data_IF_989546708667
#
_entry.id   IF_989546708667
#
_cell.length_a   1.000
_cell.length_b   1.000
_cell.length_c   1.000
_cell.angle_alpha   90.00
_cell.angle_beta   90.00
_cell.angle_gamma   90.00
#
_symmetry.space_group_name_H-M   'P 1'
#
loop_
_entity.id
_entity.type
_entity.pdbx_description
1 polymer ?
#
# COMPACT_ATOMS: atom_id res chain seq x y z
N UNK A 1 9.95 8.98 9.78
CA UNK A 1 9.08 8.90 8.33
C UNK A 1 8.65 10.62 8.51
N UNK A 2 8.93 11.40 7.49
CA UNK A 2 8.70 12.65 7.64
C UNK A 2 6.94 12.41 7.50
N UNK A 3 6.32 13.87 8.74
CA UNK A 3 5.27 13.60 8.82
C UNK A 3 4.17 13.78 7.68
N UNK A 4 4.30 13.90 6.88
CA UNK A 4 3.15 14.02 4.92
C UNK A 4 4.00 13.24 4.21
N UNK A 5 4.99 12.43 3.74
CA UNK A 5 5.49 11.60 2.85
C UNK A 5 4.81 10.42 3.27
N UNK A 6 3.41 10.42 1.98
CA UNK A 6 3.02 8.96 2.36
C UNK A 6 2.49 8.80 0.87
N UNK A 7 2.58 7.42 0.70
CA UNK A 7 1.95 7.11 -0.93
C UNK A 7 0.28 7.38 -1.24
N UNK A 8 -0.06 7.63 -1.99
CA UNK A 8 -1.58 8.49 -2.46
C UNK A 8 -2.36 7.03 -2.25
N UNK A 9 -3.14 7.41 -1.46
CA UNK A 9 -4.87 6.58 -1.74
C UNK A 9 -4.42 5.62 -2.88
N UNK A 10 -4.69 5.98 -4.31
CA UNK A 10 -4.94 5.30 -4.97
C UNK A 10 -3.65 4.21 -5.57
N UNK A 11 -2.33 4.71 -5.29
CA UNK A 11 -1.33 3.42 -5.30
C UNK A 11 -1.51 2.70 -3.93
N UNK A 12 -1.94 2.69 -2.73
CA UNK A 12 -2.11 2.12 -1.41
C UNK A 12 -3.44 1.13 -2.06
N UNK A 13 -4.48 1.29 -2.86
CA UNK A 13 -5.35 0.91 -3.49
C UNK A 13 -4.96 -0.32 -4.62
N UNK A 14 -3.91 0.30 -5.45
CA UNK A 14 -3.40 -0.83 -6.64
C UNK A 14 -3.15 -1.38 -5.91
N UNK A 15 -1.67 -1.64 -5.13
CA UNK A 15 -1.29 -2.13 -4.33
C UNK A 15 -1.73 -3.45 -2.81
N UNK A 16 -2.63 -3.09 -3.03
CA UNK A 16 -4.03 -4.00 -1.86
C UNK A 16 -4.52 -5.07 -2.84
N UNK A 17 -4.96 -4.93 -4.34
CA UNK A 17 -4.93 -5.18 -5.51
C UNK A 17 -4.00 -6.54 -5.78
N UNK A 18 -2.82 -6.11 -6.24
CA UNK A 18 -1.77 -7.05 -6.21
C UNK A 18 -1.69 -7.99 -5.56
N UNK A 19 -1.86 -7.32 -4.10
CA UNK A 19 -1.39 -8.46 -3.04
C UNK A 19 -2.89 -9.57 -3.18
N UNK A 20 -3.43 -9.17 -3.47
CA UNK A 20 -5.40 -10.10 -3.92
C UNK A 20 -5.20 -11.03 -4.71
N UNK A 21 -4.21 -10.42 -5.74
CA UNK A 21 -4.52 -11.49 -6.85
C UNK A 21 -2.99 -12.42 -7.00
N UNK A 22 -3.77 -13.74 -6.99
CA UNK A 22 -3.26 -14.99 -7.65
C UNK A 22 -2.32 -15.21 -8.20
N UNK A 23 -2.39 -13.76 -9.58
CA UNK A 23 -1.19 -14.24 -10.72
C UNK A 23 -0.09 -13.08 -10.52
N UNK A 24 -0.17 -12.57 -9.19
CA UNK A 24 1.06 -11.43 -8.78
C UNK A 24 2.00 -12.19 -8.01
N UNK A 25 3.18 -11.98 -8.70
CA UNK A 25 4.94 -12.56 -8.20
C UNK A 25 5.04 -12.46 -7.03
N UNK A 26 6.02 -12.90 -6.60
CA UNK A 26 6.66 -12.79 -5.27
C UNK A 26 7.08 -11.48 -4.70
N UNK A 27 7.95 -10.83 -6.20
CA UNK A 27 8.59 -9.57 -6.30
C UNK A 27 7.62 -8.17 -6.43
N UNK A 28 6.58 -8.83 -6.58
CA UNK A 28 5.37 -7.97 -7.03
C UNK A 28 4.27 -7.73 -5.46
N UNK A 29 4.35 -8.58 -5.01
CA UNK A 29 3.81 -8.95 -3.89
C UNK A 29 4.79 -8.15 -2.61
N UNK A 30 5.83 -8.68 -2.39
CA UNK A 30 7.03 -7.33 -1.67
C UNK A 30 6.69 -6.13 -1.95
N UNK A 31 7.05 -5.74 -3.04
CA UNK A 31 6.85 -4.40 -3.63
C UNK A 31 4.99 -3.42 -3.20
N UNK A 32 4.12 -4.50 -3.37
CA UNK A 32 2.78 -4.01 -2.93
C UNK A 32 2.72 -3.61 -1.56
N UNK A 33 3.26 -4.57 -0.53
CA UNK A 33 3.56 -4.18 0.61
C UNK A 33 4.26 -3.26 1.45
N UNK A 34 5.55 -2.89 0.87
CA UNK A 34 6.36 -1.51 1.15
C UNK A 34 5.63 -0.80 0.83
N UNK A 35 4.72 -0.55 -0.23
CA UNK A 35 3.93 0.31 -0.71
C UNK A 35 2.68 0.77 0.21
N UNK A 36 2.08 -0.24 0.96
CA UNK A 36 1.27 -0.42 1.50
C UNK A 36 1.76 0.49 3.10
N UNK A 37 2.07 -0.26 3.47
CA UNK A 37 3.17 0.41 4.66
C UNK A 37 3.70 1.91 4.86
N UNK A 38 4.06 2.85 3.43
CA UNK A 38 4.23 3.94 3.21
C UNK A 38 3.14 4.64 2.96
N UNK A 39 1.97 3.95 3.17
CA UNK A 39 0.16 4.47 2.67
C UNK A 39 -0.11 5.52 3.60
N UNK A 40 -1.10 6.27 3.73
CA UNK A 40 -1.54 7.48 4.85
C UNK A 40 -2.38 6.31 5.78
N UNK A 41 -2.43 6.52 7.40
CA UNK A 41 -3.26 6.01 8.43
C UNK A 41 -4.08 5.80 7.98
N UNK A 42 -5.87 5.39 7.75
CA UNK A 42 -6.77 5.71 8.22
C UNK A 42 -7.06 6.28 9.11
N UNK A 43 -7.29 7.32 8.90
CA UNK A 43 -7.64 8.58 10.20
C UNK A 43 -8.77 8.00 10.94
N UNK A 44 -8.34 7.08 12.18
CA UNK A 44 -9.09 6.55 13.22
C UNK A 44 -10.81 7.14 13.50
N UNK A 45 -11.82 7.10 13.41
CA UNK A 45 -12.46 7.64 13.51
C UNK A 45 -12.82 7.62 14.90
N UNK A 46 -12.88 8.49 15.86
CA UNK A 46 -13.50 8.24 17.31
C UNK A 46 -14.43 7.93 17.32
#
# INVERSE_FOLDING_TARGET
MAKTEHTSKTVAAKASKILKDPKSSKAMKSIAASALTQAPDRKKRK
#
